data_IF_222030997718
#
_entry.id   IF_222030997718
#
_cell.length_a   1.000
_cell.length_b   1.000
_cell.length_c   1.000
_cell.angle_alpha   90.00
_cell.angle_beta   90.00
_cell.angle_gamma   90.00
#
_symmetry.space_group_name_H-M   'P 1'
#
loop_
_entity.id
_entity.type
_entity.pdbx_description
1 polymer ?
#
# COMPACT_ATOMS: atom_id res chain seq x y z
N UNK A 1 -9.39 -5.29 -43.17
CA UNK A 1 -8.48 -5.11 -41.90
C UNK A 1 -9.37 -4.91 -40.39
N UNK A 2 -8.97 -5.85 -39.64
CA UNK A 2 -9.38 -6.49 -38.58
C UNK A 2 -8.43 -5.65 -37.77
N UNK A 3 -8.44 -4.61 -37.04
CA UNK A 3 -8.23 -3.72 -35.94
C UNK A 3 -7.85 -4.83 -34.67
N UNK A 4 -6.88 -4.84 -33.74
CA UNK A 4 -6.55 -5.80 -32.78
C UNK A 4 -7.22 -6.08 -31.69
N UNK A 5 -8.03 -6.73 -31.09
CA UNK A 5 -8.93 -6.92 -30.12
C UNK A 5 -7.87 -6.55 -28.87
N UNK A 6 -7.95 -5.52 -27.87
CA UNK A 6 -7.83 -5.31 -26.92
C UNK A 6 -7.77 -5.87 -26.12
N UNK A 7 -6.48 -6.58 -25.18
CA UNK A 7 -6.49 -7.99 -24.39
C UNK A 7 -7.78 -7.29 -23.62
N UNK A 8 -8.47 -8.41 -23.15
CA UNK A 8 -9.99 -8.28 -22.25
C UNK A 8 -9.69 -8.10 -20.75
N UNK A 9 -10.56 -7.02 -20.94
CA UNK A 9 -10.42 -6.33 -18.87
C UNK A 9 -10.82 -7.61 -18.19
N UNK A 10 -9.39 -7.80 -17.20
CA UNK A 10 -9.89 -8.79 -16.55
C UNK A 10 -10.54 -8.41 -15.44
N UNK A 11 -11.70 -8.91 -15.16
CA UNK A 11 -12.32 -8.53 -13.80
C UNK A 11 -11.55 -7.94 -12.60
N UNK A 12 -11.10 -6.61 -12.52
CA UNK A 12 -10.26 -6.40 -11.20
C UNK A 12 -10.99 -7.20 -10.10
N UNK A 13 -9.97 -8.09 -9.21
CA UNK A 13 -10.07 -8.04 -8.27
C UNK A 13 -10.08 -6.94 -7.64
N UNK A 14 -11.58 -6.79 -6.37
CA UNK A 14 -11.20 -5.69 -5.30
C UNK A 14 -10.05 -6.08 -4.69
N UNK A 15 -9.61 -4.31 -4.46
CA UNK A 15 -8.25 -3.87 -3.69
C UNK A 15 -8.62 -4.88 -2.52
N UNK A 16 -7.20 -5.20 -2.15
CA UNK A 16 -7.04 -5.45 -0.74
C UNK A 16 -7.45 -4.49 0.10
N UNK A 17 -8.10 -4.76 1.59
CA UNK A 17 -8.49 -3.07 2.09
C UNK A 17 -8.45 -3.76 3.51
N UNK A 18 -7.47 -2.53 4.24
CA UNK A 18 -7.19 -3.05 5.70
C UNK A 18 -8.05 -2.12 7.27
N UNK A 19 -8.96 -2.63 7.60
CA UNK A 19 -9.64 -1.85 8.18
C UNK A 19 -8.84 -1.06 9.81
N UNK A 20 -9.37 0.23 9.74
CA UNK A 20 -8.64 0.54 11.21
C UNK A 20 -9.25 1.79 11.86
N UNK A 21 -9.23 1.81 13.05
CA UNK A 21 -9.99 2.89 14.06
C UNK A 21 -8.69 3.62 14.35
N UNK A 22 -9.82 5.20 14.06
CA UNK A 22 -8.62 6.29 14.46
C UNK A 22 -8.91 6.80 16.08
N UNK A 23 -7.74 6.59 16.51
CA UNK A 23 -7.33 6.84 18.24
C UNK A 23 -6.62 8.26 18.02
N UNK A 24 -6.50 8.77 19.60
CA UNK A 24 -6.67 9.88 20.06
C UNK A 24 -5.16 10.23 19.52
N UNK A 25 -4.24 9.50 19.50
CA UNK A 25 -2.65 9.37 19.27
C UNK A 25 -2.40 9.62 17.45
N UNK A 26 -3.33 9.95 16.56
CA UNK A 26 -3.92 9.83 15.45
C UNK A 26 -4.15 11.54 15.40
N UNK A 27 -5.14 12.39 16.25
CA UNK A 27 -5.77 13.06 16.17
C UNK A 27 -4.55 14.40 16.38
N UNK A 28 -4.97 15.72 16.20
CA UNK A 28 -3.93 17.03 16.28
C UNK A 28 -5.34 18.27 17.25
N UNK A 29 -4.40 19.39 17.09
CA UNK A 29 -5.38 20.34 18.09
C UNK A 29 -6.55 20.42 17.29
N UNK A 30 -6.63 20.40 16.09
CA UNK A 30 -7.78 20.86 14.78
C UNK A 30 -8.84 19.60 14.82
N UNK A 31 -8.88 18.77 15.94
CA UNK A 31 -9.99 17.70 15.95
C UNK A 31 -10.08 16.75 15.30
N UNK A 32 -9.20 16.79 14.01
CA UNK A 32 -9.19 15.69 12.87
C UNK A 32 -7.98 14.84 13.01
N UNK A 33 -7.26 14.09 12.44
CA UNK A 33 -6.45 13.04 11.95
C UNK A 33 -5.27 13.83 11.57
N UNK A 34 -4.05 13.91 12.38
CA UNK A 34 -2.98 14.57 11.79
C UNK A 34 -2.49 14.13 10.14
N UNK A 35 -2.36 14.87 9.25
CA UNK A 35 -2.04 14.43 8.06
C UNK A 35 -1.08 13.58 7.73
N UNK A 36 0.15 13.50 8.68
CA UNK A 36 1.51 12.66 8.56
C UNK A 36 0.57 11.65 9.25
N UNK A 37 -0.36 11.46 9.31
CA UNK A 37 -0.61 9.88 10.15
C UNK A 37 -1.22 9.01 9.17
N UNK A 38 -1.81 9.55 8.15
CA UNK A 38 -2.59 8.97 6.93
C UNK A 38 -1.19 7.61 6.20
N UNK A 39 0.11 8.29 6.30
CA UNK A 39 0.97 7.95 6.31
C UNK A 39 1.26 6.33 6.42
N UNK A 40 1.31 6.48 7.96
CA UNK A 40 1.01 5.78 8.90
C UNK A 40 -0.10 4.23 8.27
N UNK A 41 -0.88 4.86 8.63
CA UNK A 41 -2.57 4.45 7.63
C UNK A 41 -2.56 3.50 6.63
N UNK A 42 -1.08 3.94 5.66
CA UNK A 42 -0.93 3.48 4.48
C UNK A 42 0.09 2.15 4.50
N UNK A 43 0.67 2.86 5.29
CA UNK A 43 1.85 1.50 6.06
C UNK A 43 1.58 0.61 6.26
N UNK A 44 0.91 0.06 7.44
CA UNK A 44 0.11 -0.38 8.17
C UNK A 44 -0.92 -1.25 6.60
N UNK A 45 -1.28 -0.73 5.81
CA UNK A 45 -2.64 -1.57 5.28
C UNK A 45 -1.38 -2.03 3.99
N UNK A 46 0.12 -1.90 3.92
CA UNK A 46 0.43 -2.55 2.66
C UNK A 46 1.45 -3.75 3.80
N UNK A 47 1.46 -3.46 4.72
CA UNK A 47 2.27 -4.33 6.03
C UNK A 47 1.01 -5.65 6.06
N UNK A 48 -0.40 -5.32 6.30
CA UNK A 48 -1.24 -6.65 6.71
C UNK A 48 -1.69 -7.03 4.94
N UNK A 49 -1.38 -6.24 4.06
CA UNK A 49 -1.26 -6.94 2.59
C UNK A 49 0.01 -8.03 2.55
N UNK A 50 0.72 -7.57 2.88
CA UNK A 50 1.82 -8.61 2.62
C UNK A 50 1.79 -10.07 3.84
N UNK A 51 1.18 -9.33 4.66
CA UNK A 51 1.02 -10.73 5.53
C UNK A 51 -0.33 -11.60 4.93
N UNK A 52 -1.21 -10.96 4.44
CA UNK A 52 -2.26 -11.72 3.53
C UNK A 52 -2.20 -12.46 2.44
N UNK A 53 -1.00 -12.12 1.66
CA UNK A 53 0.35 -13.00 0.82
C UNK A 53 0.80 -14.01 1.80
N UNK A 54 1.27 -14.05 3.22
CA UNK A 54 1.82 -15.52 3.63
C UNK A 54 3.29 -14.91 3.86
N UNK A 55 3.34 -13.14 3.65
CA UNK A 55 4.79 -12.67 3.92
C UNK A 55 4.71 -11.63 5.16
N UNK A 56 5.56 -11.98 5.94
CA UNK A 56 5.72 -10.70 7.21
C UNK A 56 7.44 -10.33 6.82
N UNK A 57 6.85 -9.30 6.99
CA UNK A 57 8.18 -8.17 6.60
C UNK A 57 9.83 -8.71 7.88
N UNK A 58 9.22 -9.02 8.94
CA UNK A 58 10.55 -9.09 9.63
C UNK A 58 11.06 -10.82 8.82
N UNK A 59 10.17 -11.39 8.38
CA UNK A 59 10.42 -13.43 8.02
C UNK A 59 11.03 -12.96 6.78
N UNK A 60 10.66 -12.24 6.13
CA UNK A 60 11.12 -11.81 4.54
C UNK A 60 12.07 -11.58 4.40
N UNK A 61 12.68 -10.24 5.66
CA UNK A 61 14.17 -9.80 5.81
C UNK A 61 15.34 -10.82 6.32
N UNK A 62 14.62 -12.10 7.35
CA UNK A 62 15.80 -12.74 7.34
C UNK A 62 15.91 -13.97 6.47
N UNK A 63 14.68 -14.32 6.22
CA UNK A 63 14.99 -15.47 4.81
C UNK A 63 15.96 -15.21 3.73
N UNK A 64 15.32 -13.50 2.78
CA UNK A 64 16.17 -13.52 1.54
C UNK A 64 16.95 -12.46 2.27
N UNK A 65 17.27 -11.73 2.95
CA UNK A 65 18.57 -10.59 3.41
C UNK A 65 17.48 -9.09 2.27
N UNK A 66 16.36 -9.30 1.96
CA UNK A 66 15.91 -7.70 1.28
C UNK A 66 14.68 -7.63 2.21
N UNK A 67 14.91 -5.91 2.28
CA UNK A 67 13.47 -4.74 2.54
C UNK A 67 13.24 -4.25 1.58
N UNK A 68 11.91 -3.72 1.94
CA UNK A 68 11.40 -2.32 1.07
C UNK A 68 11.17 -1.20 1.93
N UNK A 69 11.57 -0.33 0.91
CA UNK A 69 11.50 1.08 1.67
C UNK A 69 10.88 1.86 0.59
N UNK A 70 10.62 3.49 1.63
CA UNK A 70 9.66 3.61 0.64
C UNK A 70 10.55 4.61 -0.14
N UNK A 71 10.42 5.22 -1.41
CA UNK A 71 11.00 5.74 -2.06
C UNK A 71 10.71 7.61 -2.96
N UNK A 72 9.33 7.56 -2.78
CA UNK A 72 8.38 8.49 -3.48
C UNK A 72 6.85 8.30 -2.73
N UNK A 73 6.57 9.62 -1.91
CA UNK A 73 5.01 9.84 -1.99
C UNK A 73 4.32 10.90 -2.17
N UNK A 74 3.06 10.72 -2.46
CA UNK A 74 2.16 11.86 -3.03
C UNK A 74 0.93 11.52 -2.35
N UNK A 75 0.65 12.35 -1.64
CA UNK A 75 -1.05 12.40 -0.29
C UNK A 75 -1.45 13.54 -0.96
N UNK A 76 -3.34 13.24 -1.66
CA UNK A 76 -4.02 14.24 -1.42
C UNK A 76 -5.08 14.01 -0.29
N UNK A 77 -5.40 15.01 0.42
CA UNK A 77 -6.21 15.31 1.37
C UNK A 77 -7.82 15.62 0.63
N UNK A 78 -8.99 15.19 1.07
CA UNK A 78 -10.50 15.56 0.20
C UNK A 78 -11.30 15.86 1.58
N UNK A 79 -10.75 15.17 2.24
CA UNK A 79 -11.59 15.49 4.03
C UNK A 79 -11.14 14.57 5.09
N UNK A 80 -11.19 15.56 6.10
CA UNK A 80 -10.85 15.03 7.36
C UNK A 80 -12.03 13.48 8.09
N UNK A 81 -10.93 12.96 8.74
CA UNK A 81 -11.06 12.13 9.75
C UNK A 81 -11.12 12.30 11.03
N UNK A 82 -12.10 12.06 12.01
CA UNK A 82 -12.45 12.54 13.29
C UNK A 82 -12.20 11.29 14.32
N UNK A 83 -11.77 11.27 15.16
CA UNK A 83 -11.37 10.46 16.53
C UNK A 83 -12.61 9.27 16.62
N UNK A 84 -12.57 7.74 16.47
CA UNK A 84 -13.22 7.09 16.76
C UNK A 84 -13.85 6.92 15.47
N UNK A 85 -13.97 7.43 14.31
CA UNK A 85 -14.24 6.83 13.39
C UNK A 85 -13.20 5.56 12.70
N UNK A 86 -13.84 5.05 11.88
CA UNK A 86 -14.07 3.76 11.40
C UNK A 86 -13.35 4.08 10.14
N UNK A 87 -12.02 3.41 9.01
CA UNK A 87 -11.95 3.58 8.06
C UNK A 87 -11.75 2.37 7.11
N UNK A 88 -11.48 2.24 5.98
CA UNK A 88 -11.09 1.46 4.93
C UNK A 88 -9.76 2.07 4.24
N UNK A 89 -8.62 0.89 4.44
CA UNK A 89 -7.47 1.59 3.52
C UNK A 89 -7.05 0.15 2.82
N UNK A 90 -7.04 0.60 1.21
CA UNK A 90 -6.97 0.21 0.29
C UNK A 90 -5.59 -0.17 0.12
N UNK A 91 -5.01 -0.90 -0.68
CA UNK A 91 -3.50 -1.18 -1.33
C UNK A 91 -3.98 -1.61 -2.27
N UNK A 92 -3.45 -1.09 -3.84
CA UNK A 92 -3.27 -1.33 -5.27
C UNK A 92 -2.47 -1.10 -5.90
N UNK A 93 -1.28 -2.42 -6.44
CA UNK A 93 -0.47 -2.04 -6.86
C UNK A 93 -0.90 -1.79 -8.86
N UNK A 94 -0.04 -0.64 -9.13
CA UNK A 94 -0.55 -0.18 -10.28
C UNK A 94 0.64 -0.22 -11.50
N UNK A 95 1.90 -0.48 -10.70
CA UNK A 95 3.15 -0.71 -11.16
C UNK A 95 4.23 -1.23 -10.63
N UNK A 96 4.59 -2.51 -11.36
CA UNK A 96 5.52 -3.85 -11.25
C UNK A 96 6.54 -3.56 -11.55
N UNK A 97 7.87 -3.14 -11.14
CA UNK A 97 9.00 -3.48 -11.61
C UNK A 97 9.75 -4.72 -10.93
N UNK A 98 11.18 -5.20 -11.53
CA UNK A 98 11.96 -6.15 -10.99
C UNK A 98 12.53 -5.72 -9.88
N UNK A 99 12.46 -4.33 -9.25
CA UNK A 99 13.20 -3.80 -7.70
C UNK A 99 12.24 -3.01 -7.31
N UNK A 100 11.14 -2.64 -7.96
CA UNK A 100 10.20 -1.31 -7.27
C UNK A 100 8.56 -2.03 -7.72
N UNK A 101 7.78 -1.21 -7.00
CA UNK A 101 6.29 -0.94 -6.83
C UNK A 101 6.00 0.25 -6.99
N UNK A 102 4.80 0.70 -7.34
CA UNK A 102 4.24 1.39 -6.98
C UNK A 102 2.82 1.64 -7.05
N UNK A 103 2.15 1.81 -5.71
CA UNK A 103 1.02 1.62 -5.26
C UNK A 103 -0.16 2.32 -5.22
N UNK A 104 -1.39 2.53 -5.27
CA UNK A 104 -1.96 3.39 -5.31
C UNK A 104 -2.79 2.79 -4.15
N UNK A 105 -3.23 3.68 -2.84
CA UNK A 105 -3.81 3.63 -1.79
C UNK A 105 -4.71 4.83 -1.36
N UNK A 106 -5.87 4.50 -0.67
CA UNK A 106 -7.36 5.09 -0.70
C UNK A 106 -7.68 5.07 1.24
N UNK A 107 -8.09 5.94 1.37
CA UNK A 107 -8.61 5.91 3.23
C UNK A 107 -10.47 6.43 2.97
N UNK A 108 -11.23 5.73 3.22
CA UNK A 108 -12.74 5.70 2.95
C UNK A 108 -12.96 5.62 4.39
N UNK A 109 -14.24 6.51 4.54
CA UNK A 109 -14.97 6.00 5.45
C UNK A 109 -16.67 6.07 4.94
N UNK A 110 -16.66 4.53 4.99
CA UNK A 110 -17.81 4.12 3.93
C UNK A 110 -17.77 3.95 2.81
N UNK A 111 -18.67 4.96 1.97
CA UNK A 111 -18.35 5.18 0.92
C UNK A 111 -17.95 6.79 0.48
N UNK A 112 -17.48 6.81 1.42
CA UNK A 112 -16.56 8.56 1.18
C UNK A 112 -15.12 8.12 1.43
N UNK A 113 -14.49 8.78 0.11
CA UNK A 113 -13.18 9.15 -0.36
C UNK A 113 -12.50 10.34 0.52
N UNK A 114 -11.79 10.19 1.72
CA UNK A 114 -11.09 11.15 2.16
C UNK A 114 -9.86 11.31 1.86
N UNK A 115 -8.98 10.50 1.51
CA UNK A 115 -7.58 10.37 1.17
C UNK A 115 -7.45 9.88 0.27
N UNK A 116 -6.27 10.11 -0.94
CA UNK A 116 -5.54 8.95 -2.00
C UNK A 116 -4.14 9.07 -1.28
N UNK A 117 -3.49 8.43 -1.91
CA UNK A 117 -1.95 8.04 -1.64
C UNK A 117 -1.60 7.91 -2.84
N UNK A 118 -0.62 7.61 -3.02
CA UNK A 118 0.45 6.91 -4.41
C UNK A 118 1.77 7.08 -3.33
N UNK A 119 2.34 5.86 -3.52
CA UNK A 119 3.88 5.25 -2.64
C UNK A 119 4.49 4.31 -3.87
N UNK A 120 5.72 4.93 -4.17
CA UNK A 120 7.01 4.13 -4.57
C UNK A 120 7.31 3.19 -3.91
N UNK A 121 7.67 1.94 -3.39
CA UNK A 121 8.93 1.08 -2.78
C UNK A 121 9.71 1.01 -3.84
N UNK A 122 11.37 0.52 -3.26
CA UNK A 122 11.67 -0.04 -3.74
C UNK A 122 12.26 -1.17 -2.70
N UNK A 123 12.96 -2.22 -3.38
CA UNK A 123 13.32 -3.51 -3.01
C UNK A 123 14.92 -3.16 -2.85
N UNK A 124 15.46 -3.45 -1.41
CA UNK A 124 17.24 -3.30 -1.10
C UNK A 124 17.74 -4.45 -0.26
N UNK A 125 18.91 -4.69 -0.25
CA UNK A 125 19.76 -5.20 0.78
C UNK A 125 19.31 -5.17 1.75
N UNK A 126 18.85 -5.75 3.11
CA UNK A 126 18.02 -4.96 4.48
C UNK A 126 20.01 -4.79 4.94
N UNK A 127 21.01 -4.74 4.59
CA UNK A 127 22.47 -4.33 5.10
C UNK A 127 22.84 -3.38 4.96
N UNK A 128 22.89 -2.96 3.17
CA UNK A 128 22.98 -2.05 2.54
C UNK A 128 22.71 -0.85 2.04
N UNK A 129 21.53 -1.27 1.92
CA UNK A 129 20.54 -0.50 1.17
C UNK A 129 20.55 -0.21 -0.34
N UNK A 130 21.57 -1.22 -0.89
CA UNK A 130 21.40 -1.04 -2.52
C UNK A 130 20.40 -1.98 -3.36
N UNK A 131 20.06 -1.27 -4.10
CA UNK A 131 18.84 -2.26 -5.38
C UNK A 131 19.12 -3.22 -5.34
N UNK A 132 18.14 -3.98 -5.02
CA UNK A 132 17.76 -5.46 -5.22
C UNK A 132 16.81 -5.81 -6.07
N UNK A 133 16.59 -7.33 -6.70
CA UNK A 133 15.60 -7.45 -7.25
C UNK A 133 14.24 -8.23 -6.23
N UNK A 134 13.49 -8.26 -6.25
CA UNK A 134 12.39 -8.37 -5.39
C UNK A 134 12.20 -10.20 -5.69
N UNK A 135 12.31 -10.80 -4.91
CA UNK A 135 12.60 -12.26 -4.69
C UNK A 135 11.03 -12.71 -5.27
N UNK A 136 11.18 -13.55 -7.00
CA UNK A 136 10.07 -13.83 -7.52
C UNK A 136 8.93 -14.64 -7.14
N UNK A 137 9.17 -15.66 -5.98
CA UNK A 137 8.23 -16.19 -5.39
C UNK A 137 7.16 -14.92 -4.48
N UNK A 138 7.60 -14.09 -4.54
CA UNK A 138 6.79 -12.71 -3.99
C UNK A 138 6.03 -11.83 -4.82
N UNK A 139 6.41 -11.83 -6.33
CA UNK A 139 6.11 -11.19 -7.20
C UNK A 139 5.03 -12.18 -8.18
N UNK A 140 5.10 -13.58 -7.76
CA UNK A 140 4.07 -14.33 -7.93
C UNK A 140 2.90 -14.21 -7.26
N UNK A 141 3.07 -14.14 -5.92
CA UNK A 141 2.04 -14.33 -4.86
C UNK A 141 1.39 -12.91 -5.40
N UNK A 142 1.86 -11.52 -5.63
CA UNK A 142 1.12 -10.18 -6.18
C UNK A 142 0.13 -10.34 -6.84
N UNK A 143 0.43 -11.20 -7.84
CA UNK A 143 0.34 -11.44 -9.60
C UNK A 143 -1.11 -12.12 -9.22
N UNK A 144 -1.60 -13.01 -8.23
CA UNK A 144 -2.13 -14.21 -8.13
C UNK A 144 -3.52 -13.37 -7.00
N UNK A 145 -3.23 -12.17 -6.41
CA UNK A 145 -4.18 -11.03 -5.87
C UNK A 145 -5.16 -10.35 -6.98
#
# INVERSE_FOLDING_TARGET
>A
MNAPIRPADRAATAPFTWPLRVYWEDTDAGGVVFYANYLKFFERARTEWLRSLGFSQEQLRLDTGVMFVVTDTSVRYRQPARLDEELHVSVRVVEQGRASLVIDQQVQRADTLLVEGRIRIGCVDSRTFVPRRIPPFILERMTAA
#
